data_IF_495792568331
#
_entry.id   IF_495792568331
#
_cell.length_a   1.000
_cell.length_b   1.000
_cell.length_c   1.000
_cell.angle_alpha   90.00
_cell.angle_beta   90.00
_cell.angle_gamma   90.00
#
_symmetry.space_group_name_H-M   'P 1'
#
loop_
_entity.id
_entity.type
_entity.pdbx_description
1 polymer ?
#
# COMPACT_ATOMS: atom_id res chain seq x y z
N UNK A 1 13.76 -10.88 21.38
CA UNK A 1 12.41 -10.03 21.57
C UNK A 1 11.66 -10.18 20.37
N UNK A 2 9.96 -10.55 20.44
CA UNK A 2 9.71 -11.28 19.18
C UNK A 2 9.21 -9.74 18.42
N UNK A 3 8.94 -9.52 17.01
CA UNK A 3 9.11 -8.25 16.45
C UNK A 3 7.67 -6.92 17.13
N UNK A 4 6.44 -8.36 17.80
CA UNK A 4 5.17 -7.65 18.15
C UNK A 4 5.94 -7.13 19.32
N UNK A 5 6.80 -7.46 20.39
CA UNK A 5 7.37 -7.37 21.50
C UNK A 5 7.94 -5.93 21.36
N UNK A 6 8.74 -5.67 20.11
CA UNK A 6 9.37 -4.18 19.48
C UNK A 6 8.34 -3.08 19.61
N UNK A 7 7.57 -3.51 18.19
CA UNK A 7 6.50 -2.41 18.02
C UNK A 7 5.22 -2.06 19.37
N UNK A 8 5.12 -3.06 20.09
CA UNK A 8 4.62 -2.73 21.80
C UNK A 8 5.77 -1.46 22.30
N UNK A 9 7.04 -1.59 22.47
CA UNK A 9 7.60 -0.65 23.08
C UNK A 9 7.81 0.57 22.58
N UNK A 10 7.70 0.54 21.37
CA UNK A 10 7.74 2.09 20.85
C UNK A 10 7.34 3.35 21.03
N UNK A 11 7.90 4.36 21.53
CA UNK A 11 6.72 5.55 21.64
C UNK A 11 5.99 5.89 21.19
N UNK A 12 4.74 6.24 21.35
CA UNK A 12 3.03 6.70 20.73
C UNK A 12 3.78 7.31 19.23
N UNK A 13 4.69 8.16 19.25
CA UNK A 13 5.16 9.40 18.33
C UNK A 13 5.58 8.62 16.82
N UNK A 14 7.07 7.61 17.65
CA UNK A 14 7.41 7.28 16.61
C UNK A 14 6.66 6.22 15.83
N UNK A 15 6.04 5.28 16.96
CA UNK A 15 4.87 4.14 16.31
C UNK A 15 4.03 4.85 15.52
N UNK A 16 3.56 5.92 15.46
CA UNK A 16 2.55 6.72 14.84
C UNK A 16 3.65 7.77 13.44
N UNK A 17 4.80 7.68 13.29
CA UNK A 17 5.52 7.67 12.09
C UNK A 17 5.83 6.56 11.18
N UNK A 18 6.21 5.58 11.98
CA UNK A 18 6.51 4.53 11.25
C UNK A 18 4.93 3.65 10.75
N UNK A 19 3.67 3.59 11.40
CA UNK A 19 2.53 3.69 10.96
C UNK A 19 2.37 4.65 9.91
N UNK A 20 2.41 5.64 9.95
CA UNK A 20 2.02 6.69 8.60
C UNK A 20 2.94 6.46 7.38
N UNK A 21 3.84 5.52 7.07
CA UNK A 21 4.70 5.21 6.02
C UNK A 21 4.02 3.99 5.33
N UNK A 22 3.45 3.17 6.50
CA UNK A 22 2.98 1.67 5.83
C UNK A 22 1.29 2.28 5.15
N UNK A 23 0.54 2.95 5.90
CA UNK A 23 -0.53 3.37 5.67
C UNK A 23 -1.20 5.36 5.85
N UNK A 24 -0.79 6.41 5.06
CA UNK A 24 -1.51 7.53 5.76
C UNK A 24 -2.25 7.80 5.91
N UNK A 25 -2.91 6.58 6.74
CA UNK A 25 -4.66 7.30 7.07
C UNK A 25 -4.64 7.42 8.28
N UNK A 26 -5.09 8.38 9.22
CA UNK A 26 -5.11 8.84 10.41
C UNK A 26 -5.84 7.75 11.36
N UNK A 27 -7.17 7.41 10.90
CA UNK A 27 -7.91 6.55 11.68
C UNK A 27 -7.46 4.72 11.65
N UNK A 28 -6.81 4.74 10.46
CA UNK A 28 -5.43 3.17 10.49
C UNK A 28 -4.82 3.20 11.43
N UNK A 29 -4.16 4.73 11.41
CA UNK A 29 -3.07 4.52 12.49
C UNK A 29 -3.25 4.43 13.88
N UNK A 30 -4.50 5.47 14.42
CA UNK A 30 -4.91 5.60 15.70
C UNK A 30 -5.66 4.11 16.37
N UNK A 31 -5.93 3.26 15.25
CA UNK A 31 -6.51 2.05 15.45
C UNK A 31 -5.51 1.20 15.70
N UNK A 32 -4.20 1.01 15.07
CA UNK A 32 -2.98 0.33 15.59
C UNK A 32 -2.58 0.58 16.49
N UNK A 33 -2.33 2.05 16.87
CA UNK A 33 -1.96 2.74 18.44
C UNK A 33 -2.50 2.07 19.35
N UNK A 34 -3.94 2.36 19.07
CA UNK A 34 -4.68 2.01 20.19
C UNK A 34 -4.84 0.02 20.66
N UNK A 35 -4.48 -0.44 19.36
CA UNK A 35 -5.04 -2.25 19.83
C UNK A 35 -3.68 -2.57 20.46
N UNK A 36 -2.72 -1.96 20.58
CA UNK A 36 -1.57 -2.24 21.50
C UNK A 36 -1.72 -2.46 23.14
N UNK A 37 -1.16 -3.65 23.76
CA UNK A 37 -0.05 -4.53 23.30
C UNK A 37 -0.82 -5.59 22.11
N UNK A 38 -0.02 -5.88 21.25
CA UNK A 38 -0.16 -7.25 20.71
C UNK A 38 0.77 -8.51 21.01
N UNK A 39 0.00 -9.51 21.21
CA UNK A 39 0.37 -10.56 21.58
C UNK A 39 1.40 -11.45 20.50
N UNK A 40 1.36 -11.01 19.21
CA UNK A 40 2.11 -11.50 18.15
C UNK A 40 2.42 -11.16 16.70
N UNK A 41 3.20 -10.95 16.47
CA UNK A 41 3.15 -10.43 14.70
C UNK A 41 2.12 -10.51 13.77
N UNK A 42 1.33 -11.97 13.82
CA UNK A 42 -0.11 -12.09 13.62
C UNK A 42 -1.10 -11.02 13.75
N UNK A 43 -1.28 -11.17 14.99
CA UNK A 43 -2.26 -10.24 15.55
C UNK A 43 -2.33 -9.00 15.15
N UNK A 44 -0.73 -8.07 14.93
CA UNK A 44 -0.53 -6.94 14.52
C UNK A 44 -0.91 -7.11 13.10
N UNK A 45 -0.41 -7.58 12.55
CA UNK A 45 -0.98 -7.66 11.06
C UNK A 45 -1.91 -7.93 10.29
N UNK A 46 -2.92 -8.82 11.38
CA UNK A 46 -4.25 -9.51 11.34
C UNK A 46 -4.95 -7.98 11.29
N UNK A 47 -4.89 -7.03 12.39
CA UNK A 47 -5.43 -5.86 12.71
C UNK A 47 -4.86 -4.79 11.62
N UNK A 48 -4.00 -5.09 11.16
CA UNK A 48 -3.57 -3.98 10.23
C UNK A 48 -4.54 -4.30 9.01
N UNK A 49 -4.32 -5.96 8.34
CA UNK A 49 -5.36 -5.93 7.63
C UNK A 49 -7.25 -5.74 7.71
N UNK A 50 -7.55 -6.26 8.88
CA UNK A 50 -8.92 -5.45 9.53
C UNK A 50 -8.94 -4.03 9.32
N UNK A 51 -8.43 -3.37 9.60
CA UNK A 51 -8.16 -1.48 10.08
C UNK A 51 -8.56 -1.33 8.31
N UNK A 52 -7.70 -2.03 7.51
CA UNK A 52 -7.25 -1.40 5.77
C UNK A 52 -8.92 -1.75 5.12
N UNK A 53 -9.35 -3.08 5.78
CA UNK A 53 -10.49 -3.40 4.94
C UNK A 53 -11.97 -2.71 5.13
N UNK A 54 -12.36 -1.75 6.06
CA UNK A 54 -13.00 -0.39 6.34
C UNK A 54 -12.26 1.02 5.87
N UNK A 55 -11.30 0.66 5.10
CA UNK A 55 -11.40 2.10 4.16
C UNK A 55 -12.66 2.63 3.71
N UNK A 56 -12.60 4.12 3.88
CA UNK A 56 -13.91 4.73 3.14
C UNK A 56 -13.00 4.99 1.70
N UNK A 57 -14.18 5.60 0.49
CA UNK A 57 -13.62 6.22 -0.06
C UNK A 57 -12.46 7.45 0.11
N UNK A 58 -13.09 8.29 0.70
CA UNK A 58 -12.00 9.39 0.90
C UNK A 58 -10.62 9.35 1.47
N UNK A 59 -10.58 8.25 2.44
CA UNK A 59 -9.53 7.93 2.87
C UNK A 59 -8.57 7.04 1.78
N UNK A 60 -9.54 6.22 1.04
CA UNK A 60 -8.38 5.84 0.02
C UNK A 60 -7.81 6.85 -1.09
N UNK A 61 -8.63 7.88 -1.52
CA UNK A 61 -8.29 8.89 -2.42
C UNK A 61 -7.04 9.41 -1.87
N UNK A 62 -7.06 10.38 -0.34
CA UNK A 62 -6.18 10.78 0.52
C UNK A 62 -4.93 9.76 0.48
N UNK A 63 -4.82 8.60 0.51
CA UNK A 63 -3.97 7.42 0.69
C UNK A 63 -2.85 7.28 -0.79
N UNK A 64 -3.99 7.51 -1.89
CA UNK A 64 -3.79 7.37 -3.23
C UNK A 64 -2.72 8.17 -3.75
N UNK A 65 -3.22 9.42 -3.20
CA UNK A 65 -2.44 10.77 -3.44
C UNK A 65 -0.76 10.78 -3.04
N UNK A 66 -0.45 9.64 -1.96
CA UNK A 66 0.82 9.36 -1.86
C UNK A 66 1.43 8.23 -2.26
N UNK A 67 0.80 7.81 -3.29
CA UNK A 67 0.99 6.36 -4.23
C UNK A 67 1.60 7.19 -5.85
N UNK A 68 3.45 6.91 -5.71
CA UNK A 68 4.18 6.79 -7.17
C UNK A 68 2.92 5.99 -8.10
N UNK A 69 2.93 6.07 -9.52
CA UNK A 69 2.71 5.33 -10.17
C UNK A 69 3.47 3.96 -10.76
N UNK A 70 3.19 3.03 -11.09
CA UNK A 70 4.06 1.76 -11.34
C UNK A 70 4.73 2.17 -12.65
N UNK A 71 6.02 1.79 -12.52
CA UNK A 71 7.22 2.19 -13.53
C UNK A 71 7.79 3.58 -13.44
N UNK A 72 7.35 4.44 -12.58
CA UNK A 72 7.99 5.60 -12.26
C UNK A 72 8.25 5.76 -11.15
N UNK A 73 9.67 6.25 -10.99
CA UNK A 73 10.97 6.24 -9.93
C UNK A 73 9.51 7.47 -8.73
N UNK A 74 9.89 6.97 -7.74
CA UNK A 74 9.25 7.92 -6.31
C UNK A 74 9.94 9.08 -6.69
N UNK A 75 9.80 10.35 -6.79
CA UNK A 75 10.24 11.16 -6.04
C UNK A 75 10.59 11.17 -4.60
N UNK A 76 11.27 12.46 -4.06
CA UNK A 76 12.31 12.22 -2.88
C UNK A 76 11.67 12.30 -1.41
N UNK A 77 9.87 11.85 -1.84
CA UNK A 77 8.69 11.18 -0.87
C UNK A 77 9.51 10.38 0.00
N UNK A 78 9.30 10.41 1.33
CA UNK A 78 9.36 9.54 2.51
C UNK A 78 9.03 8.00 2.43
N UNK A 79 8.07 7.41 1.06
CA UNK A 79 7.75 6.09 0.75
C UNK A 79 8.58 5.58 -0.66
N UNK A 80 9.76 6.39 -1.00
CA UNK A 80 10.37 5.95 -1.96
C UNK A 80 11.20 4.63 -1.36
N UNK A 81 11.91 4.27 -0.43
CA UNK A 81 12.25 3.27 -0.42
C UNK A 81 11.91 2.17 -0.41
N UNK A 82 10.01 1.95 0.01
CA UNK A 82 8.89 1.33 -0.11
C UNK A 82 8.68 0.96 -1.95
N UNK A 83 8.61 2.25 -2.38
CA UNK A 83 8.39 2.10 -3.83
C UNK A 83 9.87 1.41 -4.53
N UNK A 84 10.94 1.74 -4.24
CA UNK A 84 11.86 1.12 -4.71
C UNK A 84 12.35 -0.76 -4.89
N UNK A 85 11.81 -0.86 -3.56
CA UNK A 85 11.63 -2.53 -3.13
C UNK A 85 10.32 -3.09 -3.71
N UNK A 86 9.32 -2.67 -3.85
CA UNK A 86 8.12 -3.09 -4.37
C UNK A 86 8.43 -3.41 -5.95
N UNK A 87 9.11 -2.39 -6.44
CA UNK A 87 8.73 -2.23 -8.10
C UNK A 87 10.12 -2.96 -8.38
N UNK A 88 10.80 -4.02 -8.39
CA UNK A 88 12.08 -4.58 -8.12
C UNK A 88 12.27 -5.29 -8.83
N UNK A 89 10.80 -5.81 -9.51
CA UNK A 89 10.37 -6.77 -10.62
C UNK A 89 9.95 -6.15 -11.85
N UNK A 90 9.73 -5.04 -12.00
CA UNK A 90 9.37 -4.76 -13.35
C UNK A 90 10.85 -3.99 -14.15
N UNK A 91 10.87 -4.24 -14.98
CA UNK A 91 11.71 -4.53 -16.29
C UNK A 91 11.76 -2.89 -17.07
N UNK A 92 12.79 -2.58 -17.31
CA UNK A 92 12.90 -1.42 -18.13
C UNK A 92 12.00 -0.80 -19.37
N UNK A 93 12.22 -2.09 -20.30
CA UNK A 93 11.29 -2.22 -21.78
C UNK A 93 9.69 -2.14 -21.14
N UNK A 94 9.73 -2.24 -19.94
CA UNK A 94 7.86 -2.62 -19.51
C UNK A 94 7.36 -1.28 -19.08
N UNK A 95 8.14 -0.35 -19.20
CA UNK A 95 7.96 1.27 -18.84
C UNK A 95 6.76 1.79 -19.80
N UNK A 96 7.36 2.01 -20.92
CA UNK A 96 6.61 2.22 -21.95
C UNK A 96 5.29 1.82 -21.89
N UNK A 97 4.74 0.46 -21.71
CA UNK A 97 3.44 -0.30 -21.67
C UNK A 97 3.13 0.43 -20.64
N UNK A 98 3.58 0.25 -19.51
CA UNK A 98 2.98 0.48 -18.07
C UNK A 98 2.30 2.26 -18.01
N UNK A 99 3.06 3.09 -18.74
CA UNK A 99 3.15 4.49 -18.66
C UNK A 99 1.51 4.73 -19.51
N UNK A 100 1.35 3.48 -20.62
CA UNK A 100 0.25 4.19 -21.51
C UNK A 100 -1.34 3.45 -20.66
N UNK A 101 -0.94 2.64 -20.20
CA UNK A 101 -1.73 1.99 -19.09
C UNK A 101 -2.36 2.67 -17.86
N UNK A 102 -1.30 3.32 -17.53
CA UNK A 102 -1.37 4.44 -16.45
C UNK A 102 -2.30 4.95 -16.65
N UNK A 103 -2.01 5.73 -18.32
CA UNK A 103 -2.95 7.01 -18.20
C UNK A 103 -4.22 6.48 -18.74
N UNK A 104 -4.08 5.59 -19.06
CA UNK A 104 -5.96 4.70 -19.57
C UNK A 104 -7.04 4.63 -18.61
N UNK A 105 -6.01 4.21 -16.96
CA UNK A 105 -6.90 3.90 -16.01
C UNK A 105 -7.22 5.17 -15.25
N UNK A 106 -6.45 6.27 -15.31
CA UNK A 106 -6.83 7.22 -14.43
C UNK A 106 -7.27 8.33 -15.49
N UNK A 107 -7.44 8.23 -16.79
CA UNK A 107 -8.34 8.75 -17.61
C UNK A 107 -10.22 8.02 -17.18
N UNK A 108 -10.39 6.51 -16.94
CA UNK A 108 -11.49 6.11 -16.65
C UNK A 108 -12.04 6.24 -15.19
N UNK A 109 -10.98 6.47 -13.91
CA UNK A 109 -11.39 6.08 -12.67
C UNK A 109 -10.78 7.18 -12.20
N UNK A 110 -10.25 8.43 -12.42
CA UNK A 110 -9.83 9.74 -11.85
C UNK A 110 -8.98 9.32 -10.78
N UNK A 111 -7.81 8.37 -11.01
CA UNK A 111 -7.21 8.34 -9.72
C UNK A 111 -6.00 7.04 -10.38
N UNK A 112 -4.62 7.02 -9.68
CA UNK A 112 -3.70 6.48 -10.19
C UNK A 112 -4.10 4.55 -9.78
N UNK A 113 -3.56 4.00 -10.73
CA UNK A 113 -3.35 2.56 -10.68
C UNK A 113 -2.68 2.22 -9.32
N UNK A 114 -3.36 1.30 -8.33
CA UNK A 114 -2.77 0.85 -7.51
C UNK A 114 -2.37 -0.91 -7.62
N UNK A 115 -1.12 -1.42 -7.06
CA UNK A 115 -1.52 -2.47 -6.74
C UNK A 115 -0.01 -2.78 -6.16
N UNK A 116 -0.35 -4.27 -5.43
CA UNK A 116 1.20 -4.83 -4.93
C UNK A 116 1.98 -5.10 -5.37
N UNK A 117 2.91 -4.34 -5.94
CA UNK A 117 3.78 -4.90 -7.08
C UNK A 117 4.99 -5.59 -6.32
N UNK A 118 5.39 -5.73 -5.22
CA UNK A 118 6.12 -6.78 -4.44
C UNK A 118 5.57 -8.27 -5.35
N UNK A 119 7.33 -9.11 -5.66
CA UNK A 119 6.75 -10.42 -6.43
C UNK A 119 5.90 -10.23 -8.00
N UNK A 120 5.70 -9.54 -8.47
CA UNK A 120 4.95 -9.38 -9.33
C UNK A 120 5.95 -9.01 -10.18
N UNK A 121 6.17 -9.28 -11.95
CA UNK A 121 6.57 -8.51 -13.01
C UNK A 121 5.78 -7.78 -13.35
N UNK A 122 6.24 -6.69 -14.39
CA UNK A 122 5.31 -5.63 -15.44
C UNK A 122 4.43 -6.50 -16.16
N UNK A 123 4.39 -7.51 -16.45
CA UNK A 123 3.31 -8.34 -17.24
C UNK A 123 2.57 -8.63 -16.81
N UNK A 124 2.92 -9.57 -15.44
CA UNK A 124 1.82 -9.09 -14.59
C UNK A 124 1.00 -8.54 -14.37
N UNK A 125 1.31 -7.09 -14.30
CA UNK A 125 0.97 -5.75 -13.35
C UNK A 125 -0.12 -5.46 -14.87
N UNK A 126 0.45 -5.44 -15.79
CA UNK A 126 -0.16 -4.85 -16.95
C UNK A 126 -1.37 -5.94 -17.26
N UNK A 127 -1.35 -6.97 -17.14
CA UNK A 127 -2.43 -7.89 -17.61
C UNK A 127 -3.51 -7.90 -16.12
N UNK A 128 -3.04 -6.94 -14.68
CA UNK A 128 -4.26 -6.68 -14.05
C UNK A 128 -4.87 -5.51 -14.29
N UNK A 129 -3.71 -4.74 -14.43
CA UNK A 129 -4.76 -2.98 -15.11
C UNK A 129 -5.43 -3.56 -16.02
N UNK A 130 -4.97 -4.04 -17.49
CA UNK A 130 -6.33 -4.30 -18.15
C UNK A 130 -7.55 -5.04 -18.00
N UNK A 131 -6.94 -6.34 -16.94
CA UNK A 131 -8.21 -6.89 -16.33
C UNK A 131 -9.24 -5.71 -15.45
N UNK A 132 -8.52 -4.86 -14.51
CA UNK A 132 -9.04 -3.94 -13.86
C UNK A 132 -10.26 -2.42 -14.84
N UNK A 133 -9.60 -2.22 -15.56
CA UNK A 133 -9.80 -1.58 -16.79
C UNK A 133 -11.46 -1.97 -17.02
N UNK A 134 -11.93 -3.28 -17.20
CA UNK A 134 -13.20 -3.64 -16.93
C UNK A 134 -13.99 -3.37 -15.97
N UNK A 135 -13.70 -3.11 -14.83
CA UNK A 135 -14.25 -3.09 -13.78
C UNK A 135 -16.02 -1.93 -13.87
N UNK A 136 -16.31 -2.18 -12.85
CA UNK A 136 -17.08 -0.95 -12.30
C UNK A 136 -16.63 -0.36 -11.58
N UNK A 137 -16.50 0.96 -11.07
CA UNK A 137 -16.24 2.03 -9.97
C UNK A 137 -16.23 1.57 -8.65
N UNK A 138 -17.40 0.42 -8.26
CA UNK A 138 -17.82 0.05 -7.01
C UNK A 138 -16.65 -1.18 -7.30
N UNK A 139 -16.57 -2.28 -7.68
CA UNK A 139 -15.82 -3.19 -7.79
C UNK A 139 -14.43 -2.96 -7.70
N UNK A 140 -13.64 -1.70 -8.64
CA UNK A 140 -12.80 -1.37 -8.47
C UNK A 140 -12.56 -0.45 -7.25
N UNK A 141 -13.10 0.22 -6.58
CA UNK A 141 -12.85 0.94 -5.33
C UNK A 141 -12.60 -0.39 -4.33
N UNK A 142 -13.18 -1.38 -4.22
CA UNK A 142 -13.37 -2.79 -3.28
C UNK A 142 -11.85 -3.28 -3.59
N UNK A 143 -11.46 -3.58 -5.00
CA UNK A 143 -9.99 -4.31 -5.27
C UNK A 143 -9.05 -3.27 -4.62
N UNK A 144 -9.00 -2.09 -5.20
CA UNK A 144 -8.27 -0.71 -4.50
C UNK A 144 -7.87 -0.89 -2.95
N UNK A 145 -9.26 -1.25 -2.22
CA UNK A 145 -8.59 -1.51 -0.91
C UNK A 145 -8.24 -2.66 -0.09
N UNK A 146 -8.51 -3.56 -0.71
CA UNK A 146 -7.63 -4.61 -0.74
C UNK A 146 -6.02 -4.54 -1.17
N UNK A 147 -6.04 -3.62 -2.09
CA UNK A 147 -4.62 -4.01 -2.17
C UNK A 147 -4.03 -2.64 -1.73
N UNK A 148 -4.24 -1.35 -1.08
CA UNK A 148 -3.99 -0.84 0.01
C UNK A 148 -3.81 -1.63 0.97
N UNK A 149 -4.41 -2.56 1.57
CA UNK A 149 -4.64 -3.65 2.65
C UNK A 149 -2.78 -4.30 2.61
N UNK A 150 -3.33 -4.70 1.48
CA UNK A 150 -1.90 -5.91 1.03
C UNK A 150 -0.38 -4.81 1.17
N UNK A 151 -0.33 -3.60 0.84
CA UNK A 151 0.83 -2.72 1.09
C UNK A 151 1.24 -2.22 1.80
N UNK A 152 -0.04 -1.71 3.08
CA UNK A 152 0.13 -1.40 4.22
C UNK A 152 0.81 -2.21 5.01
N UNK A 153 -0.08 -4.11 5.21
CA UNK A 153 0.91 -5.17 5.66
C UNK A 153 2.16 -5.37 5.43
N UNK A 154 2.54 -5.90 4.20
CA UNK A 154 4.13 -5.74 4.03
C UNK A 154 4.55 -5.25 4.03
N UNK A 155 4.69 -3.41 4.21
CA UNK A 155 5.02 -2.54 4.82
C UNK A 155 5.33 -2.57 6.02
N UNK A 156 4.02 -3.02 7.20
CA UNK A 156 4.63 -3.13 8.52
C UNK A 156 5.27 -3.78 8.97
N UNK A 157 5.05 -5.10 8.39
CA UNK A 157 6.03 -6.51 8.46
C UNK A 157 7.22 -6.20 8.22
N UNK A 158 7.81 -5.05 7.37
CA UNK A 158 9.36 -4.56 6.97
C UNK A 158 9.79 -3.81 8.08
N UNK A 159 9.11 -2.81 8.94
CA UNK A 159 8.59 -1.87 10.23
C UNK A 159 8.80 -2.47 11.28
N UNK A 160 8.31 -3.30 11.39
CA UNK A 160 8.57 -4.32 12.79
C UNK A 160 9.41 -5.53 12.82
N UNK A 161 9.90 -6.02 11.49
CA UNK A 161 10.98 -6.93 11.76
C UNK A 161 12.60 -5.89 11.91
N UNK A 162 12.67 -4.45 11.67
CA UNK A 162 13.56 -3.81 12.34
C UNK A 162 13.83 -3.30 13.99
#
# INVERSE_FOLDING_TARGET
MHAADRFNAIPDADARERLASCLAVPRWIEEMLAGRPYAGVDELLDRGREAAARLTRTEVEAALARHPRIGERAGAAHDAEFSAREQAGVASDEHEALRRANAAYEARFDRVFLIRAAGRSGAEILAELDRRLQNSDEAELAEVIVQLGEIAVLRLEQVVEL
#
